data_IF_616064928709
#
_entry.id   IF_616064928709
#
_cell.length_a   1.000
_cell.length_b   1.000
_cell.length_c   1.000
_cell.angle_alpha   90.00
_cell.angle_beta   90.00
_cell.angle_gamma   90.00
#
_symmetry.space_group_name_H-M   'P 1'
#
loop_
_entity.id
_entity.type
_entity.pdbx_description
1 polymer ?
#
# COMPACT_ATOMS: atom_id res chain seq x y z
N UNK A 1 -16.47 9.51 -17.99
CA UNK A 1 -15.79 8.63 -19.00
C UNK A 1 -13.85 9.25 -18.83
N UNK A 2 -13.47 10.60 -19.46
CA UNK A 2 -11.93 10.72 -19.26
C UNK A 2 -11.59 10.96 -17.95
N UNK A 3 -11.98 10.86 -16.91
CA UNK A 3 -11.58 10.76 -14.96
C UNK A 3 -11.07 9.23 -15.32
N UNK A 4 -11.85 8.00 -15.56
CA UNK A 4 -11.63 6.47 -15.43
C UNK A 4 -11.05 6.38 -16.55
N UNK A 5 -10.44 7.08 -17.57
CA UNK A 5 -9.67 6.62 -18.55
C UNK A 5 -8.46 6.98 -18.11
N UNK A 6 -7.88 8.16 -17.61
CA UNK A 6 -7.17 8.73 -16.98
C UNK A 6 -6.83 7.79 -15.93
N UNK A 7 -7.41 7.44 -15.05
CA UNK A 7 -6.92 6.36 -13.86
C UNK A 7 -6.68 5.27 -14.46
N UNK A 8 -7.63 4.45 -15.00
CA UNK A 8 -6.71 2.86 -16.02
C UNK A 8 -5.64 3.52 -16.60
N UNK A 9 -4.78 4.31 -16.82
CA UNK A 9 -3.81 4.86 -17.36
C UNK A 9 -2.64 4.99 -16.66
N UNK A 10 -3.33 5.44 -15.86
CA UNK A 10 -2.06 5.43 -14.84
C UNK A 10 -1.54 4.21 -13.88
N UNK A 11 -2.99 3.42 -13.48
CA UNK A 11 -2.68 2.15 -13.13
C UNK A 11 -1.60 1.33 -13.86
N UNK A 12 -2.30 1.48 -15.65
CA UNK A 12 -1.24 0.50 -16.05
C UNK A 12 0.49 1.08 -16.18
N UNK A 13 0.66 2.16 -15.90
CA UNK A 13 1.63 2.99 -16.00
C UNK A 13 2.62 2.33 -14.25
N UNK A 14 1.94 2.05 -13.68
CA UNK A 14 2.24 1.68 -12.53
C UNK A 14 2.79 0.23 -12.46
N UNK A 15 1.69 -0.26 -13.17
CA UNK A 15 2.08 -2.04 -13.34
C UNK A 15 3.24 -1.98 -14.37
N UNK A 16 3.55 -1.65 -15.38
CA UNK A 16 4.74 -1.75 -16.24
C UNK A 16 5.69 -0.89 -15.71
N UNK A 17 5.59 -0.27 -14.40
CA UNK A 17 6.93 0.33 -13.87
C UNK A 17 6.82 -0.78 -12.37
N UNK A 18 6.20 -1.30 -12.03
CA UNK A 18 6.44 -2.66 -11.27
C UNK A 18 7.15 -3.71 -11.95
N UNK A 19 7.18 -3.86 -12.97
CA UNK A 19 8.13 -4.53 -14.14
C UNK A 19 9.80 -4.37 -14.19
N UNK A 20 9.75 -2.93 -14.06
CA UNK A 20 11.02 -2.57 -14.38
C UNK A 20 12.21 -2.70 -13.38
N UNK A 21 13.32 -2.39 -13.87
CA UNK A 21 15.09 -3.18 -13.84
C UNK A 21 15.28 -2.34 -12.16
N UNK A 22 16.32 -3.10 -11.76
CA UNK A 22 16.18 -3.24 -10.37
C UNK A 22 17.10 -1.80 -9.96
N UNK A 23 17.43 -1.01 -10.44
CA UNK A 23 18.07 0.01 -9.74
C UNK A 23 17.18 1.46 -10.17
N UNK A 24 17.11 2.40 -9.18
CA UNK A 24 16.28 3.79 -9.09
C UNK A 24 17.41 4.43 -10.09
N UNK A 25 15.99 4.88 -11.04
CA UNK A 25 16.68 6.17 -12.03
C UNK A 25 17.68 7.33 -11.54
N UNK A 26 18.61 7.50 -12.30
CA UNK A 26 19.03 8.72 -11.59
C UNK A 26 18.37 10.09 -12.07
N UNK A 27 18.54 10.89 -10.85
CA UNK A 27 17.24 12.34 -11.11
C UNK A 27 16.29 11.93 -10.91
N UNK A 28 15.67 10.77 -11.06
CA UNK A 28 13.69 11.06 -10.70
C UNK A 28 13.53 10.46 -9.20
N UNK A 29 12.55 11.23 -8.67
CA UNK A 29 11.68 10.69 -7.86
C UNK A 29 11.27 9.39 -7.71
N UNK A 30 10.94 8.63 -7.02
CA UNK A 30 11.01 7.08 -6.51
C UNK A 30 9.56 6.67 -5.74
N UNK A 31 8.58 6.02 -6.06
CA UNK A 31 7.89 5.73 -4.91
C UNK A 31 7.49 4.24 -4.66
N UNK A 32 8.35 3.75 -2.99
CA UNK A 32 8.33 1.98 -3.17
C UNK A 32 6.97 2.19 -2.60
N UNK A 33 6.05 1.14 -3.05
CA UNK A 33 5.45 -0.03 -2.70
C UNK A 33 4.94 -1.05 -1.97
N UNK A 34 4.48 -0.72 -0.74
CA UNK A 34 4.78 -1.83 0.05
C UNK A 34 3.90 -2.59 0.33
N UNK A 35 3.33 -4.39 0.55
CA UNK A 35 2.38 -4.35 0.67
C UNK A 35 2.46 -6.04 1.28
N UNK A 36 2.53 -6.36 2.21
CA UNK A 36 1.83 -7.57 3.12
C UNK A 36 1.48 -8.72 2.43
N UNK A 37 0.53 -8.43 1.26
CA UNK A 37 -0.05 -9.20 0.45
C UNK A 37 -0.06 -8.83 -1.61
N UNK A 38 -0.98 -9.05 -2.14
CA UNK A 38 -0.66 -8.85 -3.78
C UNK A 38 -0.14 -7.39 -3.81
N UNK A 39 -0.13 -6.33 -3.04
CA UNK A 39 -0.18 -5.05 -3.55
C UNK A 39 -0.96 -4.19 -4.40
N UNK A 40 -2.35 -5.07 -4.88
CA UNK A 40 -3.00 -5.04 -5.77
C UNK A 40 -3.80 -3.11 -5.46
N UNK A 41 -4.54 -3.96 -4.06
CA UNK A 41 -4.64 -2.29 -3.15
C UNK A 41 -4.14 -0.97 -3.62
N UNK A 42 -2.76 -1.45 -3.02
CA UNK A 42 -1.82 -0.08 -2.66
C UNK A 42 -1.54 0.49 -4.51
N UNK A 43 -1.27 -0.39 -5.49
CA UNK A 43 -1.07 -0.18 -6.35
C UNK A 43 -2.23 0.89 -7.24
N UNK A 44 -3.47 0.39 -6.50
CA UNK A 44 -4.61 1.42 -7.22
C UNK A 44 -5.01 2.54 -6.33
N UNK A 45 -4.67 2.59 -5.06
CA UNK A 45 -4.55 3.88 -4.40
C UNK A 45 -3.18 4.80 -4.67
N UNK A 46 -2.00 4.25 -4.94
CA UNK A 46 -1.60 5.60 -5.62
C UNK A 46 -1.79 5.54 -6.73
N UNK A 47 -2.03 5.13 -7.82
CA UNK A 47 -2.48 5.62 -8.83
C UNK A 47 -3.40 6.57 -8.60
N UNK A 48 -4.64 6.30 -7.91
CA UNK A 48 -5.56 7.46 -8.09
C UNK A 48 -4.90 8.79 -7.48
N UNK A 49 -3.86 8.68 -6.25
CA UNK A 49 -3.09 9.77 -6.01
C UNK A 49 -2.49 10.29 -6.74
N UNK A 50 -1.64 9.66 -7.74
CA UNK A 50 -0.87 10.63 -8.26
C UNK A 50 -1.52 11.31 -9.87
N UNK A 51 -2.72 11.01 -9.72
CA UNK A 51 -4.19 11.56 -10.65
C UNK A 51 -4.17 12.92 -10.56
N UNK A 52 -3.91 13.28 -9.07
CA UNK A 52 -3.94 14.77 -8.59
C UNK A 52 -3.01 15.53 -8.65
N UNK A 53 -2.13 15.35 -9.30
CA UNK A 53 -0.52 15.90 -10.06
C UNK A 53 -0.35 15.92 -11.39
N UNK A 54 -0.90 16.73 -12.07
CA UNK A 54 -0.41 17.06 -13.56
C UNK A 54 0.63 17.83 -13.68
N UNK A 55 1.29 18.37 -12.95
CA UNK A 55 2.25 19.62 -13.22
C UNK A 55 3.78 18.73 -13.37
N UNK A 56 3.71 17.47 -12.68
CA UNK A 56 4.68 17.03 -12.57
C UNK A 56 5.40 15.56 -13.05
N UNK A 57 6.73 15.70 -13.31
CA UNK A 57 7.65 14.72 -13.96
C UNK A 57 6.80 12.74 -13.14
N UNK A 58 6.05 12.19 -13.94
CA UNK A 58 5.54 11.20 -12.86
C UNK A 58 6.64 10.56 -12.35
N UNK A 59 6.62 10.12 -11.02
CA UNK A 59 7.75 9.32 -10.29
C UNK A 59 8.12 8.08 -10.86
N UNK A 60 8.95 7.44 -10.45
CA UNK A 60 8.95 6.16 -10.56
C UNK A 60 8.46 5.32 -9.39
N UNK A 61 7.43 4.27 -9.90
CA UNK A 61 6.91 3.28 -9.51
C UNK A 61 7.11 2.23 -9.15
N UNK A 62 7.65 1.12 -7.67
CA UNK A 62 8.13 -0.35 -7.73
C UNK A 62 7.15 -0.64 -6.82
N UNK A 63 6.65 -1.56 -7.30
CA UNK A 63 6.08 -2.30 -6.27
C UNK A 63 6.49 -3.75 -5.22
N UNK A 64 6.73 -3.90 -4.46
CA UNK A 64 6.77 -4.91 -3.49
C UNK A 64 6.04 -5.57 -2.59
N UNK A 65 4.97 -6.92 -2.93
CA UNK A 65 4.00 -7.21 -2.99
C UNK A 65 4.99 -8.44 -1.95
N UNK A 66 4.10 -8.76 -1.00
CA UNK A 66 4.24 -9.99 0.09
C UNK A 66 5.58 -9.66 0.90
N UNK A 67 5.54 -8.60 1.39
CA UNK A 67 6.79 -7.84 2.47
C UNK A 67 6.20 -8.10 3.76
N UNK A 68 6.38 -9.94 4.39
CA UNK A 68 5.92 -10.14 5.66
C UNK A 68 7.22 -10.15 6.36
N UNK A 69 8.27 -9.98 6.05
CA UNK A 69 9.38 -10.28 7.17
C UNK A 69 10.42 -9.22 7.63
N UNK A 70 10.97 -9.27 8.32
CA UNK A 70 11.89 -8.38 8.51
C UNK A 70 12.82 -7.67 7.82
N UNK A 71 13.53 -8.68 7.39
CA UNK A 71 14.55 -9.18 6.56
C UNK A 71 14.18 -8.21 5.16
N UNK A 72 13.27 -8.87 4.56
CA UNK A 72 12.76 -8.38 3.40
C UNK A 72 12.65 -7.30 3.36
N UNK A 73 11.98 -6.59 4.22
CA UNK A 73 12.07 -4.94 4.61
C UNK A 73 12.77 -4.19 4.79
N UNK A 74 13.92 -4.92 5.51
CA UNK A 74 15.15 -3.90 5.81
C UNK A 74 16.06 -4.00 4.14
N UNK A 75 15.17 -5.09 3.83
CA UNK A 75 16.30 -5.21 2.00
C UNK A 75 15.96 -4.16 1.35
N UNK A 76 14.71 -3.56 1.57
CA UNK A 76 14.08 -2.83 0.68
C UNK A 76 14.24 -1.13 1.22
N UNK A 77 14.35 -1.23 2.34
CA UNK A 77 14.59 0.20 2.53
C UNK A 77 16.41 0.88 3.08
N UNK A 78 17.18 -0.49 2.99
CA UNK A 78 18.53 -0.30 2.17
C UNK A 78 18.50 0.09 1.21
N UNK A 79 17.60 -0.38 -0.39
CA UNK A 79 17.61 0.41 -1.75
C UNK A 79 17.16 2.04 -1.48
N UNK A 80 16.21 1.93 -0.19
CA UNK A 80 15.61 3.60 -0.27
C UNK A 80 16.11 4.15 0.07
N UNK A 81 17.27 3.82 0.70
CA UNK A 81 18.39 4.61 1.70
C UNK A 81 19.83 5.12 0.74
N UNK A 82 19.66 4.67 -0.24
CA UNK A 82 20.61 5.04 -1.13
C UNK A 82 20.13 6.70 -1.26
N UNK A 83 19.10 6.62 -1.57
CA UNK A 83 18.81 8.72 -2.27
C UNK A 83 17.84 8.67 -0.91
N UNK A 84 17.77 9.03 0.03
CA UNK A 84 16.58 8.97 1.07
C UNK A 84 15.35 10.33 0.88
N UNK A 85 16.01 11.40 0.08
CA UNK A 85 15.60 12.22 -0.23
C UNK A 85 14.32 12.18 -1.58
N UNK A 86 15.01 11.24 -2.38
CA UNK A 86 14.19 11.02 -3.83
C UNK A 86 13.32 10.03 -3.56
N UNK A 87 13.20 9.02 -2.79
CA UNK A 87 12.34 7.91 -2.34
C UNK A 87 11.55 8.09 -1.27
N UNK A 88 9.72 7.54 -1.13
CA UNK A 88 9.32 7.81 -0.29
C UNK A 88 8.82 6.23 -0.69
N UNK A 89 8.41 5.74 0.49
CA UNK A 89 7.86 4.19 1.26
C UNK A 89 6.29 4.38 1.06
N UNK A 90 5.38 4.03 1.01
CA UNK A 90 4.23 3.84 0.30
C UNK A 90 3.15 2.24 0.86
N UNK A 91 3.48 2.38 2.30
CA UNK A 91 2.55 1.08 2.28
C UNK A 91 1.65 0.85 2.94
N UNK A 92 0.73 -0.06 2.66
CA UNK A 92 -0.84 -0.57 3.33
C UNK A 92 -0.14 -2.29 3.97
N UNK A 93 0.66 -2.20 5.44
CA UNK A 93 0.92 -3.31 6.19
C UNK A 93 -0.07 -2.89 7.07
N UNK A 94 -0.60 -4.67 7.05
CA UNK A 94 -1.60 -4.47 8.59
C UNK A 94 -1.65 -5.26 9.79
N UNK A 95 -0.31 -6.31 9.60
CA UNK A 95 0.53 -6.70 10.29
C UNK A 95 1.06 -5.40 11.95
N UNK A 96 0.63 -5.72 12.76
CA UNK A 96 1.53 -4.61 13.64
C UNK A 96 2.54 -4.82 13.85
N UNK A 97 3.24 -5.95 14.09
CA UNK A 97 4.79 -6.58 13.79
C UNK A 97 6.04 -5.85 12.95
N UNK A 98 5.17 -5.76 11.78
CA UNK A 98 5.63 -5.06 10.80
C UNK A 98 5.55 -3.86 10.36
N UNK A 99 4.90 -3.32 10.93
CA UNK A 99 4.36 -1.53 11.26
C UNK A 99 5.56 -1.74 11.94
N UNK A 100 5.64 -2.17 13.24
CA UNK A 100 6.64 -1.29 14.27
C UNK A 100 8.13 -1.77 13.74
N UNK A 101 8.21 -3.11 12.94
CA UNK A 101 9.77 -3.20 11.69
C UNK A 101 9.51 -1.81 10.91
N UNK A 102 8.57 -1.61 10.53
CA UNK A 102 9.12 -0.45 9.08
C UNK A 102 9.32 0.66 10.14
N UNK A 103 8.11 1.49 10.81
CA UNK A 103 8.97 2.80 11.51
C UNK A 103 10.50 2.43 12.29
N UNK A 104 10.54 1.60 12.73
CA UNK A 104 11.94 1.31 13.47
C UNK A 104 12.77 1.46 12.38
N UNK A 105 13.11 0.93 11.23
CA UNK A 105 13.77 0.88 10.36
C UNK A 105 13.97 1.96 9.33
N UNK A 106 12.55 2.32 9.12
CA UNK A 106 12.90 3.73 8.15
C UNK A 106 13.48 4.90 8.95
N UNK A 107 12.89 5.20 10.69
CA UNK A 107 13.81 6.32 11.31
C UNK A 107 15.59 5.87 11.35
N UNK A 108 15.88 4.65 11.69
CA UNK A 108 17.24 4.07 11.60
C UNK A 108 17.90 4.61 10.30
N UNK A 109 17.23 4.61 8.64
CA UNK A 109 17.55 4.95 7.86
C UNK A 109 17.63 6.48 7.26
N UNK A 110 17.20 6.64 7.66
CA UNK A 110 16.61 8.20 7.50
C UNK A 110 15.28 8.27 6.32
N UNK A 111 14.69 6.68 5.59
CA UNK A 111 13.72 6.96 4.68
C UNK A 111 11.82 7.68 5.27
N UNK A 112 11.77 8.46 4.38
CA UNK A 112 10.49 8.93 4.31
C UNK A 112 9.50 7.57 4.24
N UNK A 113 8.32 7.57 5.32
CA UNK A 113 7.33 6.66 4.65
C UNK A 113 5.88 7.00 4.92
N UNK A 114 4.73 6.54 4.99
CA UNK A 114 3.94 6.16 5.26
C UNK A 114 2.92 5.20 5.21
N UNK A 115 2.42 4.69 6.02
CA UNK A 115 1.38 3.22 6.31
C UNK A 115 0.38 4.25 6.22
N UNK A 116 -0.45 3.41 5.15
CA UNK A 116 -2.07 4.73 4.86
C UNK A 116 -2.87 3.45 5.70
N UNK A 117 -2.82 2.25 5.74
CA UNK A 117 -3.66 0.93 6.73
C UNK A 117 -3.76 1.31 8.23
N UNK A 118 -2.79 1.53 9.16
CA UNK A 118 -2.67 2.43 10.35
C UNK A 118 -3.83 3.15 10.76
N UNK A 119 -3.50 4.42 9.91
CA UNK A 119 -5.07 5.24 10.75
C UNK A 119 -5.83 4.56 10.30
N UNK A 120 -6.24 3.80 8.95
CA UNK A 120 -7.90 4.29 8.95
C UNK A 120 -8.20 3.15 9.87
N UNK A 121 -7.57 1.80 9.84
CA UNK A 121 -7.96 0.97 10.95
C UNK A 121 -8.51 1.16 12.43
N UNK A 122 -7.33 2.14 12.94
CA UNK A 122 -7.72 2.45 14.39
C UNK A 122 -8.84 3.35 14.46
N UNK A 123 -9.30 4.05 13.33
CA UNK A 123 -10.49 5.01 13.10
C UNK A 123 -12.05 3.87 12.94
N UNK A 124 -11.70 2.90 12.29
CA UNK A 124 -12.66 2.06 12.08
C UNK A 124 -12.48 1.26 13.51
N UNK A 125 -11.53 0.61 14.11
CA UNK A 125 -11.11 -0.10 15.16
C UNK A 125 -12.11 0.86 16.34
N UNK A 126 -12.16 1.85 16.37
CA UNK A 126 -12.95 2.80 17.98
C UNK A 126 -14.14 3.01 17.29
N UNK A 127 -14.77 3.64 16.17
CA UNK A 127 -16.07 3.48 15.34
C UNK A 127 -16.99 2.32 15.51
N UNK A 128 -16.24 0.91 15.32
CA UNK A 128 -16.59 -0.26 15.46
C UNK A 128 -16.66 -1.06 16.89
N UNK A 129 -16.17 -0.33 17.59
CA UNK A 129 -15.52 -0.99 19.34
C UNK A 129 -15.17 -1.89 19.45
N UNK A 130 -14.17 -2.48 17.65
CA UNK A 130 -13.40 -3.82 17.99
C UNK A 130 -12.26 -3.64 17.24
N UNK A 131 -11.22 -4.68 17.56
CA UNK A 131 -10.21 -4.89 17.25
C UNK A 131 -10.07 -5.53 15.66
N UNK A 132 -9.16 -4.84 14.73
CA UNK A 132 -8.48 -4.97 13.48
C UNK A 132 -7.91 -6.28 13.96
N UNK A 133 -7.96 -7.16 12.90
CA UNK A 133 -7.53 -8.64 13.45
C UNK A 133 -6.12 -8.53 12.90
N UNK A 134 -5.60 -7.83 12.14
CA UNK A 134 -3.91 -7.45 12.03
C UNK A 134 -3.52 -8.78 10.88
N UNK A 135 -4.30 -9.27 9.78
CA UNK A 135 -3.51 -10.35 9.37
C UNK A 135 -3.52 -9.98 7.60
N UNK A 136 -2.33 -10.19 7.39
CA UNK A 136 -2.34 -10.08 5.64
C UNK A 136 -3.38 -10.89 4.70
N UNK A 137 -3.66 -10.08 3.79
CA UNK A 137 -4.44 -10.95 2.64
C UNK A 137 -5.76 -11.17 2.78
N UNK A 138 -6.72 -11.05 4.29
CA UNK A 138 -8.12 -11.53 4.62
C UNK A 138 -8.83 -11.18 3.44
N UNK A 139 -8.93 -9.97 2.66
CA UNK A 139 -9.77 -9.41 2.02
C UNK A 139 -9.46 -10.34 0.58
N UNK A 140 -8.38 -11.50 0.57
CA UNK A 140 -8.23 -12.37 -0.58
C UNK A 140 -9.11 -13.35 -0.46
N UNK A 141 -9.24 -14.01 0.48
CA UNK A 141 -10.33 -14.63 1.12
C UNK A 141 -11.65 -14.82 0.79
N UNK A 142 -12.21 -14.79 -0.40
CA UNK A 142 -13.26 -14.29 -0.81
C UNK A 142 -14.73 -15.12 -0.16
N UNK A 143 -14.34 -16.17 0.63
CA UNK A 143 -15.18 -16.84 1.54
C UNK A 143 -15.81 -16.45 3.01
N UNK A 144 -16.03 -15.03 3.03
CA UNK A 144 -16.15 -14.48 4.66
C UNK A 144 -17.31 -13.68 4.07
N UNK A 145 -17.86 -12.97 2.75
CA UNK A 145 -19.34 -11.75 2.67
C UNK A 145 -20.64 -12.98 3.11
N UNK A 146 -20.82 -14.15 3.17
CA UNK A 146 -21.53 -15.15 3.24
C UNK A 146 -22.36 -14.32 4.78
N UNK A 147 -21.75 -14.24 5.67
CA UNK A 147 -21.90 -14.37 7.35
C UNK A 147 -22.21 -13.48 7.76
N UNK A 148 -22.31 -11.61 7.05
CA UNK A 148 -22.77 -10.41 7.43
C UNK A 148 -23.98 -9.65 6.70
N UNK A 149 -24.54 -10.51 5.44
CA UNK A 149 -25.49 -9.80 4.89
C UNK A 149 -26.81 -11.13 4.87
N UNK A 150 -26.42 -12.35 5.76
CA UNK A 150 -27.60 -13.26 5.33
C UNK A 150 -28.71 -13.80 6.30
N UNK A 151 -28.24 -12.77 7.70
CA UNK A 151 -29.24 -13.02 8.92
C UNK A 151 -29.93 -11.47 8.94
N UNK A 152 -29.41 -10.40 9.12
CA UNK A 152 -29.91 -9.63 9.35
C UNK A 152 -31.31 -9.09 8.23
N UNK A 153 -30.60 -8.95 7.01
CA UNK A 153 -31.18 -8.99 5.96
C UNK A 153 -32.76 -9.57 5.84
N UNK A 154 -32.63 -10.63 6.38
CA UNK A 154 -33.90 -11.49 5.41
C UNK A 154 -34.66 -11.71 6.79
N UNK A 155 -34.23 -11.51 8.30
CA UNK A 155 -35.57 -10.91 9.48
C UNK A 155 -35.85 -9.69 9.49
N UNK A 156 -35.15 -8.72 8.30
CA UNK A 156 -36.28 -6.98 7.66
C UNK A 156 -37.29 -7.54 7.09
N UNK A 157 -37.37 -8.81 6.46
CA UNK A 157 -37.93 -8.81 5.00
C UNK A 157 -39.38 -10.14 5.47
N UNK A 158 -39.80 -10.44 6.84
CA UNK A 158 -40.80 -11.02 7.32
C UNK A 158 -41.57 -9.91 8.39
#
# INVERSE_FOLDING_TARGET
ERRVDMEMEKLREVDAMSLGAATLPEGRKAIFVLSDSTGETAKRLISRLLVQFDDIAHPYVRVFGTVTTPERLADILTKASSRPNDVLIFATLVDPTMVGWLEKLSRQSGVKHVNVMSPLLTELSNFLESDAAGVPGMGVSQHRIEGLVSREFFSMVE
#
